data_IF_085417852628
#
_entry.id   IF_085417852628
#
_cell.length_a   1.000
_cell.length_b   1.000
_cell.length_c   1.000
_cell.angle_alpha   90.00
_cell.angle_beta   90.00
_cell.angle_gamma   90.00
#
_symmetry.space_group_name_H-M   'P 1'
#
loop_
_entity.id
_entity.type
_entity.pdbx_description
1 polymer ?
#
# COMPACT_ATOMS: atom_id res chain seq x y z
N UNK A 1 20.88 1.44 1.22
CA UNK A 1 21.35 2.70 1.79
C UNK A 1 21.16 3.81 2.81
N UNK A 2 20.92 4.02 3.50
CA UNK A 2 20.89 5.41 3.88
C UNK A 2 20.94 6.79 2.89
N UNK A 3 20.48 7.88 2.39
CA UNK A 3 20.79 8.56 2.15
C UNK A 3 21.15 9.33 3.14
N UNK A 4 22.78 9.84 3.05
CA UNK A 4 23.52 10.90 4.14
C UNK A 4 23.16 12.45 4.15
N UNK A 5 21.59 12.47 4.98
CA UNK A 5 20.95 13.65 4.36
C UNK A 5 21.65 14.43 5.68
N UNK A 6 21.18 15.70 6.21
CA UNK A 6 21.11 16.43 7.35
C UNK A 6 20.11 16.62 7.62
N UNK A 7 18.91 15.91 7.63
CA UNK A 7 18.14 15.96 8.18
C UNK A 7 16.78 14.92 7.74
N UNK A 8 16.45 14.20 8.83
CA UNK A 8 15.34 12.91 8.48
C UNK A 8 14.06 13.17 7.97
N UNK A 9 14.09 13.15 6.68
CA UNK A 9 13.06 13.06 5.74
C UNK A 9 11.38 12.26 6.20
N UNK A 10 11.92 11.00 6.20
CA UNK A 10 11.23 9.60 6.89
C UNK A 10 10.34 9.88 7.73
N UNK A 11 10.56 10.64 8.87
CA UNK A 11 9.77 10.93 9.98
C UNK A 11 8.40 11.50 9.79
N UNK A 12 7.37 10.51 10.47
CA UNK A 12 6.10 11.06 9.97
C UNK A 12 6.03 11.86 10.85
N UNK A 13 6.07 13.12 10.84
CA UNK A 13 5.57 14.26 12.08
C UNK A 13 4.69 14.23 12.78
N UNK A 14 3.34 14.57 11.57
CA UNK A 14 1.97 14.57 12.02
C UNK A 14 1.33 13.27 11.69
N UNK A 15 0.05 13.10 11.89
CA UNK A 15 -0.42 11.67 12.49
C UNK A 15 -1.34 12.15 10.63
N UNK A 16 -1.39 11.63 9.51
CA UNK A 16 -2.13 11.27 9.00
C UNK A 16 -3.59 10.53 8.62
N UNK A 17 -4.33 11.23 7.72
CA UNK A 17 -5.46 10.54 7.66
C UNK A 17 -5.60 8.68 6.50
N UNK A 18 -4.88 9.03 5.93
CA UNK A 18 -4.77 8.08 5.37
C UNK A 18 -2.98 7.32 5.17
N UNK A 19 -2.30 6.53 5.19
CA UNK A 19 -1.42 6.28 4.90
C UNK A 19 -0.96 5.01 3.97
N UNK A 20 -0.86 5.43 2.55
CA UNK A 20 -0.43 4.58 1.51
C UNK A 20 1.13 4.16 0.81
N UNK A 21 0.64 3.05 0.99
CA UNK A 21 1.82 2.14 0.88
C UNK A 21 1.81 1.27 -0.68
N UNK A 22 2.85 0.74 -0.99
CA UNK A 22 3.18 -0.49 -2.17
C UNK A 22 4.30 -1.46 -2.34
N UNK A 23 4.52 -1.18 -3.29
CA UNK A 23 5.99 -2.41 -3.83
C UNK A 23 6.04 -3.40 -3.06
N UNK A 24 5.15 -4.40 -2.83
CA UNK A 24 4.91 -5.91 -2.07
C UNK A 24 3.97 -6.05 -3.54
N UNK A 25 2.91 -5.65 -4.02
CA UNK A 25 2.17 -6.24 -4.48
C UNK A 25 1.18 -6.99 -4.28
N UNK A 26 0.39 -6.66 -3.09
CA UNK A 26 -0.37 -7.07 -2.51
C UNK A 26 -1.34 -6.22 -2.23
N UNK A 27 -2.72 -6.21 -2.64
CA UNK A 27 -3.52 -5.28 -1.69
C UNK A 27 -4.54 -5.82 -0.52
N UNK A 28 -4.44 -4.65 -0.22
CA UNK A 28 -5.05 -4.62 1.62
C UNK A 28 -5.11 -3.33 2.30
N UNK A 29 -6.29 -2.97 2.96
CA UNK A 29 -7.18 -1.39 3.61
C UNK A 29 -7.21 -2.37 4.92
N UNK A 30 -6.81 -1.42 5.62
CA UNK A 30 -7.10 -1.32 7.37
C UNK A 30 -7.30 -0.30 8.07
N UNK A 31 -7.61 -0.32 9.50
CA UNK A 31 -8.23 1.28 9.75
C UNK A 31 -7.49 0.90 11.05
N UNK A 32 -6.52 1.81 11.53
CA UNK A 32 -5.65 1.68 12.73
C UNK A 32 -5.68 2.82 13.21
N UNK A 33 -6.53 2.91 14.58
CA UNK A 33 -6.38 4.07 15.25
C UNK A 33 -6.72 5.30 14.71
N UNK A 34 -7.92 5.27 13.61
CA UNK A 34 -8.27 6.32 12.84
C UNK A 34 -7.66 6.70 11.53
N UNK A 35 -6.91 6.22 11.11
CA UNK A 35 -5.68 6.05 9.96
C UNK A 35 -6.06 5.13 9.21
N UNK A 36 -6.38 5.46 7.85
CA UNK A 36 -6.69 4.94 7.21
C UNK A 36 -5.33 3.80 6.29
N UNK A 37 -4.76 3.03 6.85
CA UNK A 37 -3.78 2.20 5.85
C UNK A 37 -4.18 1.54 4.58
N UNK A 38 -3.54 1.84 3.37
CA UNK A 38 -3.78 1.38 2.37
C UNK A 38 -2.69 0.93 1.29
N UNK A 39 -2.63 -0.48 1.35
CA UNK A 39 -1.80 -0.94 0.54
C UNK A 39 -2.29 -1.19 -1.14
N UNK A 40 -2.03 -0.37 -2.51
CA UNK A 40 -2.47 -0.37 -3.34
C UNK A 40 -2.17 -1.82 -4.27
N UNK A 41 -1.29 -3.06 -4.12
CA UNK A 41 -0.81 -4.05 -4.63
C UNK A 41 -0.14 -3.57 -5.78
N UNK A 42 -0.49 -3.99 -7.00
CA UNK A 42 0.41 -4.05 -8.29
C UNK A 42 -0.59 -4.06 -9.59
N UNK A 43 0.37 -4.17 -10.50
CA UNK A 43 -0.21 -4.68 -12.09
C UNK A 43 0.56 -5.93 -12.83
N UNK A 44 1.45 -6.05 -11.53
CA UNK A 44 2.36 -7.36 -12.29
C UNK A 44 2.19 -8.77 -11.88
N UNK A 45 1.81 -9.44 -12.82
CA UNK A 45 1.85 -11.01 -12.32
C UNK A 45 3.22 -11.45 -11.35
N UNK A 46 2.85 -12.94 -10.95
CA UNK A 46 3.90 -13.42 -9.79
C UNK A 46 4.93 -13.74 -10.79
N UNK A 47 6.01 -12.84 -10.51
CA UNK A 47 7.77 -13.28 -10.81
C UNK A 47 8.02 -14.53 -10.09
N UNK A 48 9.29 -15.51 -11.51
CA UNK A 48 10.13 -16.33 -10.36
C UNK A 48 10.87 -16.13 -9.00
N UNK A 49 10.82 -14.59 -9.01
CA UNK A 49 11.56 -14.13 -7.75
C UNK A 49 10.48 -14.15 -6.71
N UNK A 50 9.21 -13.91 -7.19
CA UNK A 50 8.30 -13.52 -6.36
C UNK A 50 8.09 -15.33 -5.69
N UNK A 51 8.05 -15.82 -6.37
CA UNK A 51 7.64 -17.64 -6.06
C UNK A 51 8.56 -18.12 -5.15
N UNK A 52 9.94 -17.65 -5.85
CA UNK A 52 11.06 -18.30 -5.02
C UNK A 52 10.85 -18.01 -3.52
N UNK A 53 10.09 -16.65 -3.23
CA UNK A 53 9.98 -15.90 -2.05
C UNK A 53 8.76 -16.35 -1.18
N UNK A 54 8.29 -17.26 -1.88
CA UNK A 54 6.57 -17.49 -1.34
C UNK A 54 5.50 -16.66 -1.12
N UNK A 55 5.87 -15.24 -1.87
CA UNK A 55 4.87 -14.28 -2.31
C UNK A 55 4.03 -14.49 -3.69
N UNK A 56 2.77 -13.97 -3.66
CA UNK A 56 1.59 -14.34 -4.26
C UNK A 56 0.86 -12.59 -3.85
N UNK A 57 1.40 -12.13 -5.66
CA UNK A 57 1.12 -10.91 -5.61
C UNK A 57 -0.40 -10.66 -5.71
N UNK A 58 -1.35 -9.66 -5.82
CA UNK A 58 -3.05 -9.02 -6.44
C UNK A 58 -2.91 -8.02 -7.46
N UNK A 59 -2.29 -8.98 -9.02
CA UNK A 59 -2.48 -7.80 -9.52
C UNK A 59 -3.79 -7.37 -10.01
N UNK A 60 -4.39 -5.95 -10.69
CA UNK A 60 -5.16 -6.08 -11.34
C UNK A 60 -6.57 -5.39 -10.48
N UNK A 61 -6.31 -4.96 -8.85
CA UNK A 61 -7.31 -4.54 -7.78
C UNK A 61 -6.68 -3.54 -7.28
N UNK A 62 -7.81 -2.42 -7.49
CA UNK A 62 -7.51 -0.89 -7.28
C UNK A 62 -8.23 -0.55 -5.95
N UNK A 63 -7.61 -0.37 -4.72
CA UNK A 63 -8.88 0.52 -4.34
C UNK A 63 -9.50 1.49 -4.13
N UNK A 64 -10.41 2.03 -4.23
CA UNK A 64 -11.76 3.36 -3.94
C UNK A 64 -11.35 3.78 -2.84
N UNK A 65 -11.58 4.89 -2.82
CA UNK A 65 -11.18 5.52 -1.04
C UNK A 65 -12.70 6.43 -1.15
N UNK A 66 -13.53 6.81 -0.26
CA UNK A 66 -14.26 7.83 -0.38
C UNK A 66 -13.51 8.98 0.75
N UNK A 67 -13.17 9.85 0.13
CA UNK A 67 -12.53 10.85 0.97
C UNK A 67 -12.90 11.76 2.31
N UNK A 68 -14.43 11.44 2.00
CA UNK A 68 -15.48 12.21 3.29
C UNK A 68 -15.51 11.25 4.37
N UNK A 69 -15.78 9.64 4.13
CA UNK A 69 -15.81 8.82 5.07
C UNK A 69 -14.73 7.80 5.36
N UNK A 70 -14.04 7.72 4.54
CA UNK A 70 -12.57 7.07 4.35
C UNK A 70 -13.37 5.08 4.17
N UNK A 71 -14.73 5.53 3.58
CA UNK A 71 -14.83 3.59 3.21
C UNK A 71 -13.62 3.69 2.07
N UNK A 72 -13.99 2.34 2.11
CA UNK A 72 -12.67 1.65 1.16
C UNK A 72 -13.43 0.30 0.13
N UNK A 73 -13.39 0.33 -1.15
CA UNK A 73 -14.04 -0.70 -1.77
C UNK A 73 -12.80 -0.88 -2.58
N UNK A 74 -12.91 -2.27 -2.84
CA UNK A 74 -11.33 -3.00 -3.99
C UNK A 74 -12.39 -3.48 -5.15
N UNK A 75 -11.65 -2.29 -6.12
CA UNK A 75 -12.17 -2.83 -7.87
C UNK A 75 -11.50 -4.21 -8.29
N UNK A 76 -11.79 -5.06 -9.12
CA UNK A 76 -11.28 -6.08 -9.51
C UNK A 76 -11.29 -5.71 -11.29
N UNK A 77 -10.22 -5.75 -12.01
CA UNK A 77 -10.01 -5.95 -13.21
C UNK A 77 -9.71 -7.24 -14.22
N UNK A 78 -9.44 -8.09 -13.26
CA UNK A 78 -9.57 -9.51 -14.09
C UNK A 78 -10.88 -10.46 -13.35
#
# INVERSE_FOLDING_TARGET
MLAPESRDFLVIEKVPDIFHAGHIHVVGCCNHRGVLIVNSGGWQDQTDYMQKLGLVPTPGKVPLVNLQTLETNILSFI
#
